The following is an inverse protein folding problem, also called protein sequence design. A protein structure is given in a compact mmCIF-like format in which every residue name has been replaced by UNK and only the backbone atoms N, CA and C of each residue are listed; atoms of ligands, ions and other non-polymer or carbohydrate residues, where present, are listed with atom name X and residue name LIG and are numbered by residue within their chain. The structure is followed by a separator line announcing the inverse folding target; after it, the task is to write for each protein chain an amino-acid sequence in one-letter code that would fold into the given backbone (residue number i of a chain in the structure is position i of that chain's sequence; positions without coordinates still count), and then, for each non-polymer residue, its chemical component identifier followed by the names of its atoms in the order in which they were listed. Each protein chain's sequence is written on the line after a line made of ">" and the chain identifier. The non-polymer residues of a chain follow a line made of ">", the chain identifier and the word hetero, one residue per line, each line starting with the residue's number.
data_IF_955026633659
#
_entry.id   IF_955026633659
#
_cell.length_a   1.000
_cell.length_b   1.000
_cell.length_c   1.000
_cell.angle_alpha   90.00
_cell.angle_beta   90.00
_cell.angle_gamma   90.00
#
_symmetry.space_group_name_H-M   'P 1'
#
loop_
_entity.id
_entity.type
_entity.pdbx_description
1 polymer ?
#
# COMPACT_ATOMS: atom_id res chain seq x y z
N UNK A 1 5.21 -25.65 7.44
CA UNK A 1 4.79 -24.82 6.15
C UNK A 1 3.40 -25.01 5.59
N UNK A 2 3.27 -25.85 5.10
CA UNK A 2 1.85 -26.21 4.97
C UNK A 2 0.78 -25.06 5.92
N UNK A 3 0.79 -25.15 6.76
CA UNK A 3 0.09 -24.08 7.83
C UNK A 3 0.59 -22.50 7.70
N UNK A 4 1.46 -22.50 8.23
CA UNK A 4 1.96 -20.76 7.90
C UNK A 4 1.77 -20.05 6.04
N UNK A 5 1.73 -21.06 4.87
CA UNK A 5 1.35 -20.93 4.17
C UNK A 5 0.09 -20.51 3.88
N UNK A 6 -0.76 -21.44 4.41
CA UNK A 6 -2.18 -21.02 4.87
C UNK A 6 -2.81 -19.89 5.08
N UNK A 7 -2.21 -20.19 6.49
CA UNK A 7 -2.19 -18.51 7.19
C UNK A 7 -1.79 -17.55 6.67
N UNK A 8 -1.10 -16.84 5.83
CA UNK A 8 -0.33 -16.36 4.85
C UNK A 8 -1.53 -15.94 4.36
N UNK A 9 -1.91 -16.71 3.12
CA UNK A 9 -2.68 -16.93 1.92
C UNK A 9 -3.78 -16.03 2.36
N UNK A 10 -4.61 -16.24 3.80
CA UNK A 10 -5.64 -16.32 4.21
C UNK A 10 -5.95 -14.94 4.12
N UNK A 11 -4.87 -14.16 5.59
CA UNK A 11 -4.75 -13.37 5.69
C UNK A 11 -4.72 -12.31 4.44
N UNK A 12 -3.55 -12.23 3.92
CA UNK A 12 -3.36 -11.30 2.67
C UNK A 12 -4.77 -11.16 2.52
N UNK A 13 -5.44 -12.20 1.87
CA UNK A 13 -7.25 -12.06 1.18
C UNK A 13 -7.52 -11.10 1.78
N UNK A 14 -8.15 -11.42 3.39
CA UNK A 14 -8.66 -10.60 4.34
C UNK A 14 -8.55 -9.38 4.52
N UNK A 15 -6.40 -8.76 4.33
CA UNK A 15 -6.23 -7.09 4.28
C UNK A 15 -6.53 -6.62 3.12
N UNK A 16 -6.29 -7.55 1.91
CA UNK A 16 -6.89 -6.90 0.49
C UNK A 16 -8.26 -6.62 0.27
N UNK A 17 -9.49 -7.12 0.81
CA UNK A 17 -10.82 -7.55 1.15
C UNK A 17 -10.95 -5.87 1.63
N UNK A 18 -10.62 -6.01 2.94
CA UNK A 18 -10.67 -5.03 3.79
C UNK A 18 -10.30 -3.55 2.61
N UNK A 19 -8.98 -3.36 2.11
CA UNK A 19 -8.49 -2.77 1.64
C UNK A 19 -8.98 -1.82 0.73
N UNK A 20 -9.37 -2.88 -0.21
CA UNK A 20 -10.50 -2.71 -0.97
C UNK A 20 -11.73 -1.71 -1.03
N UNK A 21 -12.54 -2.42 0.20
CA UNK A 21 -13.76 -1.78 0.67
C UNK A 21 -13.07 -0.27 1.06
N UNK A 22 -12.30 -0.43 1.76
CA UNK A 22 -12.03 1.11 2.65
C UNK A 22 -11.58 2.08 1.04
N UNK A 23 -10.84 1.75 0.49
CA UNK A 23 -10.35 2.46 -1.09
C UNK A 23 -11.99 2.80 -1.66
N UNK A 24 -12.91 1.86 -2.09
CA UNK A 24 -14.13 2.12 -2.49
C UNK A 24 -15.50 3.09 -1.76
N UNK A 25 -15.47 3.35 -0.75
CA UNK A 25 -15.93 3.70 0.35
C UNK A 25 -15.40 5.08 0.20
N UNK A 26 -13.77 5.51 0.00
CA UNK A 26 -13.44 6.47 -0.37
C UNK A 26 -13.86 7.12 -1.21
N UNK A 27 -13.96 6.39 -2.57
CA UNK A 27 -13.99 6.97 -3.59
C UNK A 27 -15.65 7.91 -3.76
N UNK A 28 -16.97 6.76 -2.90
CA UNK A 28 -18.11 7.10 -3.03
C UNK A 28 -17.71 8.66 -2.30
N UNK A 29 -17.10 8.63 -1.56
CA UNK A 29 -16.95 10.42 -0.26
C UNK A 29 -16.82 11.59 -1.77
N UNK A 30 -15.47 10.80 -2.31
CA UNK A 30 -14.41 11.65 -3.32
C UNK A 30 -15.56 12.46 -4.93
N UNK A 31 -16.28 11.48 -4.95
CA UNK A 31 -17.50 11.92 -5.77
C UNK A 31 -18.54 12.36 -5.27
N UNK A 32 -18.85 12.92 -4.32
CA UNK A 32 -19.94 14.05 -3.52
C UNK A 32 -19.06 15.42 -3.94
N UNK A 33 -17.54 15.42 -3.44
CA UNK A 33 -16.68 16.39 -3.52
C UNK A 33 -16.37 16.96 -5.28
N UNK A 34 -16.12 16.07 -5.56
CA UNK A 34 -15.70 16.53 -7.12
C UNK A 34 -17.00 16.49 -7.60
N UNK A 35 -18.05 16.58 -7.02
CA UNK A 35 -19.68 16.71 -7.80
C UNK A 35 -19.49 18.18 -8.90
N UNK A 36 -20.42 17.63 -10.00
CA UNK A 36 -20.47 19.46 -10.80
C UNK A 36 -21.52 20.31 -10.10
N UNK A 37 -21.78 20.14 -8.87
CA UNK A 37 -22.23 20.96 -7.95
C UNK A 37 -21.63 20.85 -6.55
N UNK A 38 -20.04 19.86 -6.68
CA UNK A 38 -19.76 19.80 -5.53
C UNK A 38 -18.70 21.06 -5.06
N UNK A 39 -17.74 21.17 -4.37
CA UNK A 39 -16.68 22.15 -3.77
C UNK A 39 -15.94 22.31 -5.15
N UNK A 40 -15.58 20.80 -5.59
CA UNK A 40 -14.69 21.32 -6.62
C UNK A 40 -14.72 20.92 -8.27
N UNK A 41 -15.86 21.38 -8.61
CA UNK A 41 -16.51 20.78 -9.71
C UNK A 41 -14.92 20.70 -10.74
N UNK A 42 -14.63 19.71 -11.09
CA UNK A 42 -13.46 19.13 -12.25
C UNK A 42 -13.78 19.42 -13.59
N UNK A 43 -14.73 19.55 -14.05
CA UNK A 43 -15.75 19.60 -15.30
C UNK A 43 -15.25 18.19 -15.72
N UNK A 44 -15.09 17.17 -15.19
CA UNK A 44 -14.69 15.69 -15.86
C UNK A 44 -15.70 15.12 -15.76
N UNK A 45 -16.40 14.14 -16.75
CA UNK A 45 -17.28 13.13 -16.91
C UNK A 45 -17.55 12.37 -15.57
N UNK A 46 -18.53 12.69 -15.10
CA UNK A 46 -19.22 12.26 -14.07
C UNK A 46 -19.63 10.18 -14.23
N UNK A 47 -20.17 10.51 -15.60
CA UNK A 47 -20.60 9.40 -16.69
C UNK A 47 -19.15 7.84 -16.31
N UNK A 48 -18.25 8.57 -16.00
CA UNK A 48 -16.92 7.46 -16.20
C UNK A 48 -17.25 6.26 -14.60
N UNK A 49 -17.57 6.93 -13.80
CA UNK A 49 -17.83 6.57 -12.44
C UNK A 49 -19.48 5.95 -12.28
N UNK A 50 -20.11 4.94 -12.68
CA UNK A 50 -21.24 4.95 -12.75
C UNK A 50 -21.30 3.90 -11.13
N UNK A 51 -21.88 4.54 -10.03
CA UNK A 51 -22.14 3.76 -9.31
C UNK A 51 -21.91 2.38 -8.44
N UNK A 52 -22.66 1.83 -9.65
CA UNK A 52 -22.77 0.23 -10.20
C UNK A 52 -21.32 -0.32 -9.96
N UNK A 53 -20.32 0.44 -11.02
CA UNK A 53 -19.03 -0.47 -11.02
C UNK A 53 -18.28 0.14 -9.23
N UNK A 54 -18.64 0.78 -8.96
CA UNK A 54 -18.21 0.73 -7.39
C UNK A 54 -18.48 -0.24 -6.26
N UNK A 55 -19.83 -0.32 -6.50
CA UNK A 55 -20.59 -1.86 -5.65
C UNK A 55 -19.84 -2.96 -6.16
N UNK A 56 -20.14 -2.84 -7.54
CA UNK A 56 -19.09 -4.28 -8.30
C UNK A 56 -18.18 -4.83 -8.13
N UNK A 57 -16.92 -3.27 -7.80
CA UNK A 57 -16.43 -3.46 -6.92
C UNK A 57 -16.04 -4.16 -5.33
N UNK A 58 -16.97 -3.33 -4.43
CA UNK A 58 -16.95 -3.79 -3.50
C UNK A 58 -17.83 -5.12 -3.16
N UNK A 59 -18.41 -5.69 -4.04
CA UNK A 59 -18.96 -7.36 -4.48
C UNK A 59 -17.88 -8.53 -4.39
N UNK A 60 -16.94 -7.76 -5.48
CA UNK A 60 -15.61 -8.76 -5.69
C UNK A 60 -15.08 -8.87 -4.27
N UNK A 61 -14.64 -7.46 -3.97
CA UNK A 61 -13.64 -7.14 -2.72
C UNK A 61 -14.07 -7.90 -1.35
N UNK A 62 -15.96 -8.20 -1.24
CA UNK A 62 -16.24 -9.66 -0.17
C UNK A 62 -15.84 -10.93 -0.94
N UNK A 63 -16.23 -10.71 -2.23
CA UNK A 63 -15.96 -12.48 -2.63
C UNK A 63 -14.76 -13.12 -2.74
N UNK A 64 -13.61 -12.20 -2.51
CA UNK A 64 -12.42 -12.62 -2.29
C UNK A 64 -11.96 -13.32 -1.10
N UNK A 65 -12.87 -12.78 -0.26
CA UNK A 65 -12.45 -13.84 1.31
C UNK A 65 -13.24 -15.18 0.87
N UNK A 66 -14.25 -15.62 0.09
CA UNK A 66 -14.59 -16.92 0.15
C UNK A 66 -13.90 -17.38 -0.99
N UNK A 67 -14.15 -16.80 -2.21
CA UNK A 67 -13.55 -17.68 -3.41
C UNK A 67 -12.22 -17.04 -3.98
N UNK A 68 -11.32 -17.89 -4.10
CA UNK A 68 -9.78 -17.90 -4.01
C UNK A 68 -9.86 -18.30 -6.08
N UNK A 69 -10.14 -17.24 -6.76
CA UNK A 69 -10.63 -17.66 -7.98
C UNK A 69 -9.56 -16.08 -9.19
N UNK A 70 -8.72 -16.41 -9.87
CA UNK A 70 -7.75 -15.34 -10.92
C UNK A 70 -8.96 -14.86 -11.50
N UNK A 71 -10.15 -15.17 -11.66
CA UNK A 71 -11.12 -13.86 -12.74
C UNK A 71 -11.79 -12.92 -11.81
N UNK A 72 -11.92 -13.57 -10.30
CA UNK A 72 -11.96 -12.02 -9.39
C UNK A 72 -11.05 -11.50 -9.45
N UNK A 73 -9.84 -11.66 -9.38
CA UNK A 73 -8.77 -10.45 -9.10
C UNK A 73 -8.51 -10.20 -10.13
N UNK A 74 -8.67 -10.64 -11.73
CA UNK A 74 -8.63 -9.66 -13.10
C UNK A 74 -9.71 -8.95 -13.01
N UNK A 75 -11.24 -8.75 -12.74
CA UNK A 75 -11.78 -8.45 -12.54
C UNK A 75 -11.57 -7.12 -11.48
N UNK A 76 -11.13 -7.29 -10.67
CA UNK A 76 -10.29 -5.84 -9.32
C UNK A 76 -9.60 -5.41 -10.28
N UNK A 77 -8.53 -6.15 -10.67
CA UNK A 77 -7.23 -5.31 -11.63
C UNK A 77 -7.95 -4.41 -12.67
N UNK A 78 -8.97 -5.04 -13.16
CA UNK A 78 -9.94 -4.01 -14.10
C UNK A 78 -10.23 -2.99 -13.81
N UNK A 79 -11.13 -2.84 -12.55
CA UNK A 79 -11.55 -2.20 -11.55
C UNK A 79 -10.77 -1.15 -11.22
N UNK A 80 -9.60 -1.38 -11.06
CA UNK A 80 -8.50 -0.81 -10.76
C UNK A 80 -8.01 0.01 -11.89
N UNK A 81 -7.59 -0.66 -13.24
CA UNK A 81 -7.02 0.49 -14.35
C UNK A 81 -8.70 1.35 -14.55
N UNK A 82 -9.59 1.22 -14.32
CA UNK A 82 -10.91 1.89 -14.95
C UNK A 82 -10.96 3.20 -13.97
N UNK A 83 -10.60 2.83 -12.55
CA UNK A 83 -10.79 4.37 -11.76
C UNK A 83 -9.55 4.93 -11.86
N UNK A 84 -8.30 4.25 -12.44
CA UNK A 84 -7.01 5.05 -12.24
C UNK A 84 -7.06 5.63 -13.93
N UNK A 85 -7.43 4.94 -14.50
CA UNK A 85 -8.31 6.04 -16.17
C UNK A 85 -9.31 7.40 -15.69
N UNK A 86 -10.19 7.27 -15.05
CA UNK A 86 -11.30 7.99 -14.21
C UNK A 86 -10.52 9.20 -13.10
N UNK A 87 -9.21 8.82 -12.84
CA UNK A 87 -8.43 9.81 -11.68
C UNK A 87 -7.16 9.96 -12.15
N UNK A 88 -7.10 10.00 -13.26
CA UNK A 88 -5.50 10.60 -14.17
C UNK A 88 -4.85 11.84 -13.27
N UNK A 89 -5.79 12.73 -13.40
CA UNK A 89 -4.94 14.14 -12.47
C UNK A 89 -4.67 13.91 -11.12
N UNK A 90 -5.62 13.00 -10.17
CA UNK A 90 -5.12 13.12 -8.70
C UNK A 90 -4.75 12.00 -8.20
N UNK A 91 -4.34 11.16 -8.79
CA UNK A 91 -3.19 9.77 -8.38
C UNK A 91 -2.84 9.60 -7.30
N UNK A 92 -3.15 8.52 -6.30
CA UNK A 92 -2.54 8.33 -5.46
C UNK A 92 -1.82 7.13 -5.56
N UNK A 93 -0.71 7.48 -6.69
CA UNK A 93 0.69 6.28 -6.82
C UNK A 93 0.47 5.32 -6.33
N UNK A 94 1.21 5.40 -5.54
CA UNK A 94 1.98 3.82 -4.65
C UNK A 94 0.99 3.07 -4.32
N UNK A 95 -0.37 3.88 -3.91
CA UNK A 95 -1.31 3.20 -3.39
C UNK A 95 -2.39 1.93 -3.95
N UNK A 96 -2.74 2.52 -5.19
CA UNK A 96 -3.24 1.72 -6.45
C UNK A 96 -1.91 0.82 -7.16
N UNK A 97 -0.94 1.13 -7.00
CA UNK A 97 -0.13 0.35 -7.49
C UNK A 97 0.40 -0.62 -6.69
N UNK A 98 0.57 -0.83 -5.44
CA UNK A 98 0.11 -1.52 -4.65
C UNK A 98 -0.71 -2.63 -4.62
N UNK A 99 -2.44 -2.28 -4.92
CA UNK A 99 -3.46 -3.04 -4.74
C UNK A 99 -2.91 -3.92 -6.16
N UNK A 100 -2.14 -3.73 -7.67
CA UNK A 100 -2.00 -4.11 -8.73
C UNK A 100 -1.01 -5.14 -8.21
N UNK A 101 0.00 -4.74 -7.17
CA UNK A 101 0.89 -5.91 -7.06
C UNK A 101 0.34 -7.21 -6.50
N UNK A 102 -0.85 -6.73 -4.71
CA UNK A 102 -1.25 -7.59 -4.54
C UNK A 102 -2.12 -8.87 -5.23
N UNK A 103 -2.78 -8.05 -6.12
CA UNK A 103 -4.17 -8.36 -6.76
C UNK A 103 -3.09 -9.82 -7.93
N UNK A 104 -1.50 -8.95 -8.76
CA UNK A 104 -1.09 -9.85 -9.57
C UNK A 104 -0.78 -11.03 -8.70
N UNK A 105 -0.07 -10.83 -7.65
CA UNK A 105 0.52 -11.65 -6.76
C UNK A 105 -0.81 -13.01 -6.41
N UNK A 106 -1.78 -12.75 -5.54
CA UNK A 106 -2.91 -13.51 -5.83
C UNK A 106 -3.88 -14.19 -6.91
N UNK A 107 -3.07 -13.49 -8.49
CA UNK A 107 -3.34 -14.04 -9.55
C UNK A 107 -2.17 -15.31 -10.08
N UNK A 108 -1.33 -15.18 -10.20
CA UNK A 108 -0.24 -15.92 -10.20
C UNK A 108 -0.10 -17.25 -8.76
N UNK A 109 -0.45 -16.80 -7.61
CA UNK A 109 -1.02 -17.72 -6.70
C UNK A 109 -1.89 -19.20 -7.01
N UNK A 110 -3.02 -18.68 -7.91
CA UNK A 110 -4.36 -19.36 -7.99
C UNK A 110 -3.43 -20.74 -8.93
N UNK A 111 -2.25 -20.44 -9.48
CA UNK A 111 -1.63 -21.36 -10.98
C UNK A 111 -0.34 -21.91 -10.01
N UNK A 112 -0.08 -21.30 -9.20
CA UNK A 112 1.49 -21.48 -8.80
C UNK A 112 1.08 -21.23 -7.30
N UNK A 113 1.02 -22.22 -6.48
CA UNK A 113 1.42 -22.18 -5.01
C UNK A 113 2.55 -21.60 -4.56
N UNK A 114 2.94 -20.86 -3.99
CA UNK A 114 3.47 -19.48 -2.53
C UNK A 114 3.90 -19.06 -3.51
N UNK A 115 4.09 -19.16 -4.84
CA UNK A 115 4.97 -17.77 -5.93
C UNK A 115 4.23 -16.67 -6.20
N UNK A 116 2.68 -16.84 -6.11
CA UNK A 116 2.10 -14.98 -5.57
C UNK A 116 2.69 -14.75 -4.45
N UNK A 117 2.45 -15.71 -3.22
CA UNK A 117 2.76 -14.62 -2.25
C UNK A 117 4.88 -14.40 -2.09
N UNK A 118 5.16 -15.09 -2.74
CA UNK A 118 6.69 -14.97 -3.17
C UNK A 118 7.06 -13.63 -4.07
N UNK A 119 6.08 -13.45 -4.70
CA UNK A 119 5.93 -12.20 -5.66
C UNK A 119 5.48 -10.74 -5.36
N UNK A 120 4.57 -11.58 -4.36
CA UNK A 120 4.17 -10.11 -3.19
C UNK A 120 5.32 -9.27 -2.43
N UNK A 121 5.55 -10.07 -1.76
CA UNK A 121 6.69 -10.11 -0.47
C UNK A 121 7.97 -9.40 -1.34
N UNK A 122 8.49 -9.60 -2.46
CA UNK A 122 9.82 -9.27 -3.15
C UNK A 122 9.35 -7.75 -3.88
N UNK A 123 8.17 -7.63 -4.34
CA UNK A 123 7.72 -6.41 -5.01
C UNK A 123 7.11 -5.31 -3.55
N UNK A 124 6.72 -5.82 -2.16
CA UNK A 124 6.96 -4.57 -1.56
C UNK A 124 8.73 -4.67 -0.79
N UNK A 125 9.65 -5.56 -0.89
CA UNK A 125 10.58 -5.06 -0.33
C UNK A 125 11.47 -4.25 -1.05
N UNK A 126 10.98 -4.55 -2.81
CA UNK A 126 11.84 -3.58 -4.17
C UNK A 126 11.06 -1.94 -3.57
N UNK A 127 9.94 -2.35 -3.30
CA UNK A 127 9.32 -0.97 -2.82
C UNK A 127 9.45 0.33 -2.05
N UNK A 128 10.16 -0.47 -0.86
CA UNK A 128 10.64 0.22 0.41
C UNK A 128 12.14 0.69 -0.42
N UNK A 129 12.97 -0.03 -0.73
CA UNK A 129 14.32 -0.20 -1.12
C UNK A 129 14.72 0.74 -2.29
N UNK A 130 13.74 0.92 -3.43
CA UNK A 130 13.84 1.90 -4.58
C UNK A 130 13.16 3.48 -4.09
N UNK A 131 12.27 3.13 -3.06
CA UNK A 131 11.83 4.58 -2.18
C UNK A 131 13.08 5.34 -1.37
N UNK A 132 13.87 4.01 -0.59
CA UNK A 132 14.77 4.65 -0.28
C UNK A 132 15.88 5.35 -0.40
N UNK A 133 15.82 4.82 -1.70
CA UNK A 133 17.46 4.88 -2.87
C UNK A 133 17.55 5.85 -3.78
N UNK A 134 15.74 6.15 -3.95
CA UNK A 134 15.49 7.87 -4.50
C UNK A 134 15.54 9.20 -3.01
N UNK A 135 15.50 8.66 -2.32
CA UNK A 135 15.23 9.50 -0.86
C UNK A 135 17.16 9.68 -0.78
N UNK A 136 17.62 9.12 -0.46
CA UNK A 136 19.03 9.29 -0.21
C UNK A 136 20.02 9.70 -1.49
N UNK A 137 19.54 9.59 -2.45
CA UNK A 137 20.28 10.60 -3.75
C UNK A 137 19.83 11.42 -3.86
N UNK A 138 18.59 11.99 -3.32
CA UNK A 138 18.00 13.44 -3.80
C UNK A 138 18.42 14.29 -2.17
N UNK A 139 18.94 15.53 -3.02
CA UNK A 139 19.80 16.63 -1.58
C UNK A 139 18.61 17.00 -1.10
N UNK A 140 17.38 17.32 -1.17
CA UNK A 140 16.10 17.75 -0.66
C UNK A 140 15.73 16.88 0.35
N UNK A 141 15.56 15.64 0.36
CA UNK A 141 15.25 14.83 0.98
C UNK A 141 16.14 14.79 2.10
N UNK A 142 17.73 14.49 1.51
CA UNK A 142 18.81 14.36 2.58
C UNK A 142 18.76 15.56 3.48
N UNK A 143 18.32 16.79 3.35
CA UNK A 143 18.20 18.05 3.94
C UNK A 143 17.13 18.45 4.97
N UNK A 144 15.86 17.63 4.37
CA UNK A 144 14.81 17.55 4.87
C UNK A 144 13.37 18.08 4.43
N UNK A 145 14.40 19.03 3.65
CA UNK A 145 13.63 19.91 2.59
C UNK A 145 12.03 19.51 2.10
N UNK A 146 12.30 18.18 1.49
CA UNK A 146 11.02 17.83 1.20
C UNK A 146 10.25 17.38 1.79
N UNK A 147 10.70 16.75 2.98
CA UNK A 147 9.73 16.18 4.31
C UNK A 147 8.76 17.47 4.77
N UNK A 148 9.91 18.64 4.73
CA UNK A 148 8.99 20.05 5.07
C UNK A 148 8.47 20.11 4.15
N UNK A 149 8.40 20.34 2.75
CA UNK A 149 7.76 20.83 1.96
C UNK A 149 5.98 20.00 1.71
N UNK A 150 6.26 18.69 1.85
CA UNK A 150 5.38 17.51 1.89
C UNK A 150 4.56 17.97 3.38
N UNK A 151 5.12 17.89 4.58
CA UNK A 151 4.25 18.20 5.55
C UNK A 151 3.18 19.82 5.98
N UNK A 152 3.87 20.42 4.72
CA UNK A 152 3.14 22.07 4.44
C UNK A 152 2.07 21.99 3.66
N UNK A 153 1.91 20.80 2.69
CA UNK A 153 0.27 20.82 1.98
C UNK A 153 -0.34 19.97 2.55
N UNK A 154 0.03 19.00 3.81
CA UNK A 154 -0.83 18.62 4.37
C UNK A 154 -1.91 19.08 4.39
N UNK A 155 -3.13 18.29 4.44
CA UNK A 155 -4.82 18.54 4.50
C UNK A 155 -5.11 18.93 6.09
N UNK A 156 -4.25 18.63 7.16
CA UNK A 156 -4.35 18.94 8.63
C UNK A 156 -2.64 19.65 8.81
N UNK A 157 -2.30 20.80 7.98
CA UNK A 157 -1.13 21.40 8.16
C UNK A 157 -1.26 22.50 9.88
N UNK A 158 -2.53 22.80 10.34
CA UNK A 158 -2.54 23.74 11.44
C UNK A 158 -1.87 22.91 12.83
N UNK A 159 -1.79 21.14 12.82
CA UNK A 159 -1.63 20.93 13.94
C UNK A 159 -0.06 20.10 14.18
N UNK A 160 0.98 21.25 13.47
CA UNK A 160 2.24 20.53 13.59
C UNK A 160 3.33 22.04 13.40
N UNK A 161 3.77 21.80 14.48
CA UNK A 161 4.24 23.05 15.02
C UNK A 161 5.74 23.80 14.11
N UNK A 162 6.12 24.41 13.60
CA UNK A 162 7.38 24.95 12.71
C UNK A 162 8.81 24.21 13.81
N UNK A 163 9.09 23.43 13.37
CA UNK A 163 10.35 22.49 13.52
C UNK A 163 11.26 23.33 13.27
N UNK A 164 12.74 22.93 13.94
CA UNK A 164 13.75 23.33 13.34
C UNK A 164 14.41 22.61 12.22
N UNK A 165 14.84 23.39 11.19
CA UNK A 165 15.66 22.14 10.01
C UNK A 165 16.29 21.02 10.02
N UNK A 166 17.37 21.22 11.58
CA UNK A 166 18.00 19.87 11.86
C UNK A 166 16.90 18.58 12.21
N UNK A 167 15.81 19.27 12.80
CA UNK A 167 14.76 18.04 13.23
C UNK A 167 13.68 17.82 11.98
N UNK A 168 13.64 18.23 10.75
CA UNK A 168 13.48 17.48 9.45
C UNK A 168 14.48 16.69 8.69
N UNK A 169 15.79 17.37 8.66
CA UNK A 169 16.94 16.07 8.34
C UNK A 169 16.91 14.88 9.29
N UNK A 170 16.87 15.10 10.65
CA UNK A 170 16.77 13.99 11.19
C UNK A 170 15.86 12.93 10.82
N UNK A 171 14.49 13.49 11.04
CA UNK A 171 13.19 12.34 10.81
C UNK A 171 13.10 12.26 9.29
N UNK A 172 13.57 12.77 8.37
CA UNK A 172 13.95 12.49 7.11
C UNK A 172 14.62 11.28 6.51
N UNK A 173 16.16 11.31 7.44
CA UNK A 173 17.20 10.21 7.72
C UNK A 173 16.53 9.01 8.03
N UNK A 174 16.03 9.51 9.21
CA UNK A 174 15.26 8.24 9.96
C UNK A 174 14.33 7.46 8.96
N UNK A 175 13.55 8.01 8.04
CA UNK A 175 12.36 7.33 7.15
C UNK A 175 13.45 6.71 5.86
N UNK A 176 14.45 7.11 5.80
CA UNK A 176 15.96 6.82 4.68
C UNK A 176 16.03 5.65 4.98
N UNK A 177 16.69 5.77 6.01
CA UNK A 177 17.34 4.45 6.83
C UNK A 177 16.35 3.29 7.04
N UNK A 178 15.00 3.47 7.56
CA UNK A 178 14.02 2.63 7.59
C UNK A 178 14.14 1.57 6.23
N UNK A 179 13.67 2.53 5.16
CA UNK A 179 13.30 2.22 3.72
C UNK A 179 14.59 1.25 3.40
N UNK A 180 15.74 1.57 3.06
CA UNK A 180 16.84 1.06 2.91
C UNK A 180 17.03 -0.16 3.38
N UNK A 181 16.65 -0.24 4.90
CA UNK A 181 17.55 -1.48 5.52
C UNK A 181 15.95 -2.42 5.77
N UNK A 182 14.57 -2.40 5.47
CA UNK A 182 13.51 -2.74 5.53
C UNK A 182 13.52 -3.92 4.35
N UNK A 183 14.47 -3.64 3.28
CA UNK A 183 14.61 -5.10 2.66
C UNK A 183 15.71 -5.76 3.24
N UNK A 184 16.53 -5.77 4.22
CA UNK A 184 17.35 -6.97 4.53
C UNK A 184 16.83 -7.72 5.82
N UNK A 185 15.58 -7.14 6.38
CA UNK A 185 14.76 -7.35 7.61
C UNK A 185 14.50 -8.58 7.37
N UNK A 186 14.30 -9.21 6.08
CA UNK A 186 13.71 -10.16 5.36
C UNK A 186 14.43 -11.72 6.06
N UNK A 187 15.62 -11.40 6.16
CA UNK A 187 16.68 -12.59 6.43
C UNK A 187 16.78 -13.04 7.49
N UNK A 188 16.26 -12.77 8.23
CA UNK A 188 16.03 -12.86 10.20
C UNK A 188 14.44 -12.18 10.61
N UNK A 189 13.65 -13.38 10.81
CA UNK A 189 12.08 -13.10 10.97
C UNK A 189 12.17 -12.17 12.61
N UNK A 190 12.46 -12.37 13.63
CA UNK A 190 12.45 -11.49 14.40
C UNK A 190 12.49 -9.70 14.65
N UNK A 191 14.02 -9.78 13.45
CA UNK A 191 14.30 -8.59 12.94
C UNK A 191 13.04 -8.24 11.94
N UNK A 192 12.23 -8.89 10.65
CA UNK A 192 10.99 -8.61 9.95
C UNK A 192 10.36 -7.99 11.01
N UNK A 193 9.90 -8.94 12.06
CA UNK A 193 8.86 -8.42 12.95
C UNK A 193 9.14 -7.02 13.17
N UNK A 194 9.73 -6.14 14.06
CA UNK A 194 10.23 -5.20 14.28
C UNK A 194 10.26 -4.27 13.03
N UNK A 195 10.89 -4.63 12.03
CA UNK A 195 10.28 -3.22 10.49
C UNK A 195 8.96 -3.46 10.39
N UNK A 196 8.44 -4.45 10.51
CA UNK A 196 6.60 -4.46 10.03
C UNK A 196 6.17 -3.73 11.26
N UNK A 197 6.06 -3.87 12.35
CA UNK A 197 5.74 -2.86 13.56
C UNK A 197 6.01 -1.06 13.40
N UNK A 198 7.17 -1.01 12.70
CA UNK A 198 7.89 0.43 12.48
C UNK A 198 6.86 0.89 11.31
N UNK A 199 7.15 -0.53 9.91
CA UNK A 199 6.01 -0.17 9.04
C UNK A 199 4.44 0.47 9.28
N UNK A 200 3.93 -0.02 10.13
CA UNK A 200 2.58 -0.03 10.77
C UNK A 200 2.56 1.05 11.25
N UNK A 201 3.39 1.60 12.26
CA UNK A 201 3.72 2.85 12.92
C UNK A 201 3.78 4.25 11.61
N UNK A 202 4.90 3.78 10.34
CA UNK A 202 5.14 4.39 9.27
C UNK A 202 4.27 4.98 8.50
N UNK A 203 3.11 3.81 8.42
CA UNK A 203 1.84 4.27 7.05
C UNK A 203 0.58 4.70 7.87
N UNK A 204 0.27 4.60 9.53
CA UNK A 204 -0.44 4.83 10.41
C UNK A 204 -0.02 6.26 10.25
N UNK A 205 1.01 6.98 10.68
CA UNK A 205 1.65 8.38 10.50
C UNK A 205 1.57 9.37 9.28
N UNK A 206 1.48 7.99 8.63
CA UNK A 206 1.14 8.57 6.94
C UNK A 206 -0.22 8.75 6.68
N UNK A 207 -1.26 7.89 6.96
CA UNK A 207 -2.65 8.20 6.95
C UNK A 207 -2.91 9.20 7.87
N UNK A 208 -2.48 9.28 8.74
CA UNK A 208 -3.19 10.80 9.88
C UNK A 208 -3.11 11.85 9.34
N UNK A 209 -0.91 12.33 9.29
CA UNK A 209 -0.36 13.44 8.75
C UNK A 209 -1.11 13.88 7.38
N UNK A 210 -0.61 12.85 6.27
CA UNK A 210 -0.99 13.09 5.03
C UNK A 210 -2.69 12.96 4.08
N UNK A 211 -3.22 12.24 5.31
CA UNK A 211 -4.70 11.91 4.90
C UNK A 211 -4.33 10.76 3.66
N UNK A 212 -3.56 9.97 3.99
CA UNK A 212 -3.22 8.71 2.82
C UNK A 212 -3.78 7.47 3.44
N UNK A 213 -4.84 7.72 4.00
CA UNK A 213 -5.53 5.87 4.31
C UNK A 213 -5.51 5.10 3.68
N UNK A 214 -5.61 5.16 2.18
CA UNK A 214 -5.42 3.94 1.25
C UNK A 214 -4.06 3.37 1.21
N UNK A 215 -2.92 4.21 1.91
CA UNK A 215 -1.56 2.97 1.79
C UNK A 215 -1.77 2.40 2.73
N UNK A 216 -2.32 2.95 4.45
CA UNK A 216 -2.10 1.76 4.96
C UNK A 216 -2.28 0.57 4.79
N UNK A 217 -3.88 0.78 4.92
CA UNK A 217 -4.27 -0.52 4.65
C UNK A 217 -4.14 -1.66 3.51
N UNK A 218 -3.67 -1.11 2.10
CA UNK A 218 -2.91 -1.73 1.42
C UNK A 218 -1.44 -2.39 1.81
N UNK A 219 -0.74 -1.11 2.18
CA UNK A 219 0.73 -1.98 2.99
C UNK A 219 0.76 -3.10 3.71
N UNK A 220 -0.49 -3.11 4.69
CA UNK A 220 -0.74 -4.09 5.68
C UNK A 220 -0.83 -5.31 4.99
N UNK A 221 -1.74 -5.59 3.81
CA UNK A 221 -2.32 -6.41 3.19
C UNK A 221 -0.89 -7.32 2.33
N UNK A 222 -0.01 -6.68 2.37
CA UNK A 222 1.43 -7.33 2.32
C UNK A 222 2.10 -7.97 3.50
N UNK A 223 2.03 -8.10 4.47
CA UNK A 223 2.90 -7.84 5.48
C UNK A 223 2.58 -9.74 5.33
N UNK A 224 1.81 -10.29 5.39
CA UNK A 224 1.16 -12.10 5.50
C UNK A 224 2.38 -12.52 4.49
N UNK A 225 2.33 -11.89 3.45
CA UNK A 225 3.81 -12.34 2.67
C UNK A 225 4.41 -12.39 2.68
N UNK A 226 5.43 -10.71 3.46
CA UNK A 226 6.40 -10.87 3.85
C UNK A 226 6.68 -11.76 4.69
N UNK A 227 6.09 -11.85 6.05
CA UNK A 227 6.34 -12.77 7.17
C UNK A 227 6.68 -14.52 6.39
N UNK A 228 5.50 -14.22 5.51
CA UNK A 228 5.73 -16.37 5.14
C UNK A 228 7.09 -16.30 4.20
N UNK A 229 7.65 -15.32 3.61
CA UNK A 229 8.80 -15.75 2.73
C UNK A 229 10.51 -15.15 3.95
N UNK A 230 9.90 -14.52 4.85
CA UNK A 230 11.05 -14.91 5.83
C UNK A 230 11.28 -15.90 6.61
N UNK A 231 10.05 -16.60 7.05
CA UNK A 231 9.91 -17.87 7.39
C UNK A 231 10.93 -19.15 6.65
N UNK A 232 9.79 -18.96 5.46
CA UNK A 232 10.52 -20.02 4.48
C UNK A 232 11.99 -19.87 4.59
N UNK A 233 12.65 -18.66 4.06
CA UNK A 233 14.29 -18.29 4.16
C UNK A 233 14.64 -18.59 5.25
N UNK A 234 14.40 -18.66 7.01
CA UNK A 234 15.11 -19.13 7.95
C UNK A 234 15.02 -20.24 8.08
N UNK A 235 13.83 -21.21 7.57
CA UNK A 235 14.02 -22.63 7.73
C UNK A 235 15.01 -23.37 6.71
N UNK A 236 15.40 -22.75 5.04
CA UNK A 236 15.89 -23.09 4.07
C UNK A 236 17.28 -22.44 4.64
N UNK A 237 17.83 -21.62 5.19
CA UNK A 237 19.33 -21.85 5.64
C UNK A 237 19.69 -21.73 7.25
N UNK A 238 19.08 -21.53 8.03
CA UNK A 238 19.19 -21.74 9.79
C UNK A 238 18.68 -22.88 10.36
N UNK A 239 17.42 -23.59 9.58
CA UNK A 239 16.90 -25.00 10.72
C UNK A 239 16.86 -25.72 9.57
N UNK A 240 17.27 -25.85 8.03
CA UNK A 240 17.57 -27.04 7.46
C UNK A 240 18.88 -27.86 7.43
#
# INVERSE_FOLDING_TARGET
>A
MPESYYTALTLTRIFLSFALIFQSLEYFKIKKVFANNGIWPLGWPYDLWPNGWLIFRLVLSVLILFIHSVFVYLLLIISIIWIARACAKSFNGGSDSMSMVVLMGLSIEVFFPKAGLFYIAIQSLMSYLISGFIKIKNADWRSGFALKAYLQISPYVPLFPSLKSSTYSLLSGLVIVFELFFAFSIVHTPTLEVFLALGLIFHMFVAIVFGLNRFLHIWIATYPALYFLSLYLNRLFFLG
#
